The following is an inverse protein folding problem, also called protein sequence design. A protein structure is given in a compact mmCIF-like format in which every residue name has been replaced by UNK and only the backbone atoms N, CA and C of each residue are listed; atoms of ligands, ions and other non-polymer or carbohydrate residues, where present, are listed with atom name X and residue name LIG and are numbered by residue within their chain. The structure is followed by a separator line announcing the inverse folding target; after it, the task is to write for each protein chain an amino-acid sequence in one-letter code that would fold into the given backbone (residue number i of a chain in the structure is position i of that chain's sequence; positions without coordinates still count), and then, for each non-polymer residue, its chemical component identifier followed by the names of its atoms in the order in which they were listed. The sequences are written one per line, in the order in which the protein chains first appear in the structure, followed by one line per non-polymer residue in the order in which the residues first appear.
data_IF_974545729289
#
_entry.id   IF_974545729289
#
_cell.length_a   1.000
_cell.length_b   1.000
_cell.length_c   1.000
_cell.angle_alpha   90.00
_cell.angle_beta   90.00
_cell.angle_gamma   90.00
#
_symmetry.space_group_name_H-M   'P 1'
#
loop_
_entity.id
_entity.type
_entity.pdbx_description
1 polymer ?
#
# COMPACT_ATOMS: atom_id res chain seq x y z
N UNK A 1 -10.17 -29.86 13.94
CA UNK A 1 -9.42 -28.56 14.38
C UNK A 1 -8.52 -28.41 14.95
N UNK A 2 -7.94 -27.37 14.00
CA UNK A 2 -6.60 -26.86 13.76
C UNK A 2 -6.69 -25.95 15.58
N UNK A 3 -5.75 -26.22 16.24
CA UNK A 3 -5.01 -26.12 17.08
C UNK A 3 -4.48 -24.65 17.30
N UNK A 4 -5.61 -23.65 17.74
CA UNK A 4 -4.94 -21.76 17.58
C UNK A 4 -3.79 -21.62 17.98
N UNK A 5 -2.43 -21.08 17.57
CA UNK A 5 -1.55 -20.93 17.78
C UNK A 5 -1.72 -19.88 19.33
N UNK A 6 -1.08 -20.56 20.26
CA UNK A 6 -1.66 -19.81 21.82
C UNK A 6 -0.94 -18.07 21.61
N UNK A 7 -1.99 -17.62 22.28
CA UNK A 7 -1.78 -15.76 22.53
C UNK A 7 -0.77 -15.59 23.19
N UNK A 8 0.50 -14.72 22.59
CA UNK A 8 1.59 -14.02 23.29
C UNK A 8 0.82 -12.97 24.50
N UNK A 9 1.38 -12.99 25.33
CA UNK A 9 0.91 -12.09 26.43
C UNK A 9 1.01 -11.22 26.22
N UNK A 10 0.25 -9.84 26.38
CA UNK A 10 0.55 -8.41 25.65
C UNK A 10 1.17 -7.90 26.76
N UNK A 11 2.07 -7.05 25.20
CA UNK A 11 3.31 -6.35 26.09
C UNK A 11 3.18 -4.70 25.44
N UNK A 12 3.50 -3.77 25.97
CA UNK A 12 3.51 -2.29 25.62
C UNK A 12 4.35 -2.43 24.63
N UNK A 13 3.77 -1.29 23.17
CA UNK A 13 4.52 -1.54 21.97
C UNK A 13 5.63 -0.66 22.04
N UNK A 14 6.72 -1.00 21.35
CA UNK A 14 7.80 -0.21 21.16
C UNK A 14 7.93 0.43 20.10
N UNK A 15 8.30 1.67 20.09
CA UNK A 15 8.88 2.59 19.26
C UNK A 15 10.16 3.18 19.46
N UNK A 16 11.16 3.45 18.40
CA UNK A 16 12.42 3.50 18.39
C UNK A 16 13.31 3.97 16.69
N UNK A 17 14.09 4.79 17.00
CA UNK A 17 15.06 5.30 15.47
C UNK A 17 15.78 4.21 15.51
N UNK A 18 16.04 4.38 14.02
CA UNK A 18 16.89 3.36 13.95
C UNK A 18 17.78 3.54 12.47
N UNK A 19 18.95 2.93 12.16
CA UNK A 19 19.06 2.44 10.75
C UNK A 19 18.83 1.45 9.64
N UNK A 20 18.40 1.37 8.61
CA UNK A 20 18.20 0.59 7.78
C UNK A 20 19.26 0.50 6.50
N UNK A 21 20.30 -0.45 6.66
CA UNK A 21 20.88 -0.47 5.41
C UNK A 21 20.62 -1.12 4.54
N UNK A 22 20.23 -0.56 3.61
CA UNK A 22 19.28 -0.81 1.65
C UNK A 22 20.33 -0.74 0.71
N UNK A 23 20.49 -1.66 0.02
CA UNK A 23 20.96 -1.61 -1.52
C UNK A 23 20.22 -0.39 -2.26
N UNK A 24 20.79 0.68 -3.11
CA UNK A 24 20.26 1.76 -3.39
C UNK A 24 20.97 2.38 -4.45
N UNK A 25 19.79 2.69 -5.39
CA UNK A 25 20.57 3.27 -6.74
C UNK A 25 20.60 4.43 -6.74
N UNK A 26 21.77 5.43 -6.93
CA UNK A 26 21.75 6.68 -6.68
C UNK A 26 21.11 7.21 -7.66
N UNK A 27 20.76 8.65 -7.55
CA UNK A 27 20.45 9.40 -8.70
C UNK A 27 21.24 10.75 -8.81
N UNK A 28 21.49 11.57 -10.18
CA UNK A 28 22.41 12.19 -10.21
C UNK A 28 21.26 13.29 -9.61
N UNK A 29 22.06 14.74 -10.19
CA UNK A 29 21.96 15.73 -9.15
C UNK A 29 20.54 15.82 -9.93
N UNK A 30 19.59 16.46 -8.90
CA UNK A 30 18.02 17.13 -9.42
C UNK A 30 18.20 18.22 -10.63
N UNK A 31 17.08 18.37 -11.31
CA UNK A 31 17.02 19.64 -12.22
C UNK A 31 16.84 20.74 -11.72
N UNK A 32 18.27 21.63 -11.60
CA UNK A 32 18.39 23.09 -10.64
C UNK A 32 16.95 24.20 -11.29
N UNK A 33 16.08 23.96 -12.30
CA UNK A 33 14.87 24.38 -12.66
C UNK A 33 13.38 23.65 -12.15
N UNK A 34 12.98 24.36 -11.53
CA UNK A 34 11.68 23.43 -11.35
C UNK A 34 10.51 23.90 -12.56
N UNK A 35 10.02 23.10 -13.52
CA UNK A 35 9.82 23.14 -14.50
C UNK A 35 8.31 24.06 -14.27
N UNK A 36 8.16 25.05 -15.31
CA UNK A 36 7.45 26.12 -14.97
C UNK A 36 6.82 26.20 -16.41
N UNK A 37 6.09 25.32 -16.66
CA UNK A 37 5.36 24.92 -18.12
C UNK A 37 3.95 26.08 -18.54
N UNK A 38 3.67 27.17 -18.92
CA UNK A 38 2.34 27.22 -19.08
C UNK A 38 1.24 26.93 -19.66
N UNK A 39 2.24 25.90 -21.05
CA UNK A 39 1.44 25.34 -21.80
C UNK A 39 1.22 23.62 -21.15
N UNK A 40 2.08 23.26 -20.49
CA UNK A 40 1.63 21.58 -19.78
C UNK A 40 0.73 21.65 -19.40
N UNK A 41 -0.47 20.85 -19.58
CA UNK A 41 -1.49 20.54 -18.96
C UNK A 41 -1.76 19.35 -18.07
N UNK A 42 -0.75 18.41 -17.83
CA UNK A 42 -1.20 17.36 -17.26
C UNK A 42 -0.25 17.61 -16.20
N UNK A 43 0.86 18.09 -15.38
CA UNK A 43 1.66 17.82 -14.90
C UNK A 43 2.51 19.36 -14.04
N UNK A 44 2.03 19.51 -12.87
CA UNK A 44 2.57 20.42 -12.16
C UNK A 44 3.09 20.50 -11.28
N UNK A 45 4.55 20.26 -11.28
CA UNK A 45 5.44 19.82 -10.27
C UNK A 45 6.04 21.50 -9.28
N UNK A 46 6.02 22.50 -9.94
CA UNK A 46 6.20 24.43 -9.50
C UNK A 46 5.49 24.12 -7.97
N UNK A 47 6.63 23.96 -7.04
CA UNK A 47 8.25 24.59 -7.18
C UNK A 47 9.14 23.27 -6.87
N UNK A 48 8.53 22.00 -7.23
CA UNK A 48 9.73 20.68 -7.10
C UNK A 48 10.47 20.78 -8.43
N UNK A 49 12.12 20.47 -8.32
CA UNK A 49 12.58 19.42 -9.89
C UNK A 49 12.57 18.81 -10.37
N UNK A 50 12.95 18.17 -10.99
CA UNK A 50 12.89 16.99 -11.75
C UNK A 50 14.01 15.90 -11.06
N UNK A 51 13.51 14.71 -10.93
CA UNK A 51 14.81 13.66 -10.64
C UNK A 51 14.43 12.34 -11.42
N UNK A 52 14.90 13.09 -12.67
CA UNK A 52 14.90 12.41 -13.66
C UNK A 52 16.56 11.55 -13.84
N UNK A 53 17.50 12.01 -13.60
CA UNK A 53 18.71 11.40 -13.65
C UNK A 53 19.14 10.15 -12.55
N UNK A 54 18.57 8.90 -13.32
CA UNK A 54 18.99 7.38 -12.87
C UNK A 54 20.26 6.88 -12.71
N UNK A 55 21.20 6.75 -12.18
CA UNK A 55 21.98 6.04 -12.13
C UNK A 55 22.38 4.65 -12.60
N UNK A 56 23.08 4.13 -13.08
CA UNK A 56 23.25 2.40 -12.72
C UNK A 56 24.03 2.19 -11.26
N UNK A 57 24.23 3.21 -10.88
CA UNK A 57 25.52 3.20 -9.51
C UNK A 57 24.74 2.26 -8.26
N UNK A 58 24.86 1.62 -7.60
CA UNK A 58 24.28 0.05 -6.69
C UNK A 58 25.06 0.89 -5.19
N UNK A 59 24.83 1.07 -4.54
CA UNK A 59 25.43 1.73 -3.03
C UNK A 59 24.66 1.15 -1.80
N UNK A 60 25.06 0.58 -0.74
CA UNK A 60 24.71 0.40 0.30
C UNK A 60 24.28 1.53 0.83
N UNK A 61 23.03 2.13 1.11
CA UNK A 61 22.89 3.11 2.18
C UNK A 61 22.21 2.97 2.99
N UNK A 62 22.96 4.11 4.27
CA UNK A 62 21.77 3.39 5.74
C UNK A 62 20.61 4.84 6.02
N UNK A 63 19.79 3.93 5.47
CA UNK A 63 18.57 4.77 5.68
C UNK A 63 18.11 5.20 7.04
N UNK A 64 17.53 6.00 7.10
CA UNK A 64 16.91 6.33 8.55
C UNK A 64 15.86 5.30 8.72
N UNK A 65 15.51 4.75 9.84
CA UNK A 65 14.46 4.08 9.76
C UNK A 65 13.57 4.35 10.71
N UNK A 66 12.07 4.37 11.24
CA UNK A 66 11.00 4.55 12.51
C UNK A 66 11.15 3.29 12.45
N UNK A 67 11.39 2.32 13.89
CA UNK A 67 10.52 0.81 13.87
C UNK A 67 9.14 1.01 15.21
N UNK A 68 8.33 0.37 14.68
CA UNK A 68 7.14 0.39 15.23
C UNK A 68 6.66 -1.57 15.63
N UNK A 69 6.72 -1.73 16.69
CA UNK A 69 6.65 -3.12 17.53
C UNK A 69 5.87 -3.42 18.39
N UNK A 70 5.03 -4.37 18.30
CA UNK A 70 4.37 -5.31 19.05
C UNK A 70 5.16 -6.69 19.20
N UNK A 71 3.79 -7.67 20.21
CA UNK A 71 4.26 -9.06 20.38
C UNK A 71 4.37 -9.74 18.55
N UNK A 72 3.27 -9.24 18.25
CA UNK A 72 2.81 -9.87 16.55
C UNK A 72 3.67 -9.37 15.56
N UNK A 73 3.91 -7.89 15.27
CA UNK A 73 4.17 -7.12 14.34
C UNK A 73 5.71 -6.02 14.45
N UNK A 74 6.38 -6.19 13.62
CA UNK A 74 7.40 -5.53 13.24
C UNK A 74 7.42 -4.80 12.25
N UNK A 75 7.09 -3.25 12.13
CA UNK A 75 7.67 -2.49 11.14
C UNK A 75 8.08 -1.73 11.04
N UNK A 76 8.62 -0.90 10.11
CA UNK A 76 9.80 -0.12 9.35
C UNK A 76 9.14 0.90 8.74
N UNK A 77 9.80 2.31 8.79
CA UNK A 77 9.14 3.10 8.14
C UNK A 77 10.42 4.14 7.92
N UNK A 78 10.45 4.64 6.42
CA UNK A 78 11.58 5.22 6.02
C UNK A 78 11.10 6.84 6.10
N UNK A 79 11.25 8.13 6.39
CA UNK A 79 11.36 9.16 6.64
C UNK A 79 11.49 10.02 5.45
N UNK A 80 13.27 9.70 5.10
CA UNK A 80 13.42 10.22 4.37
C UNK A 80 13.58 9.58 2.91
N UNK A 81 12.36 8.89 2.28
CA UNK A 81 11.89 8.64 1.40
C UNK A 81 10.38 8.32 0.92
N UNK A 82 9.75 9.53 1.06
CA UNK A 82 8.38 9.54 0.97
C UNK A 82 7.45 8.99 2.34
N UNK A 83 8.12 8.57 3.43
CA UNK A 83 7.66 8.10 4.39
C UNK A 83 6.58 7.24 4.36
N UNK A 84 7.35 6.78 3.46
CA UNK A 84 6.40 5.24 3.29
C UNK A 84 6.69 4.07 4.55
N UNK A 85 5.63 3.28 4.30
CA UNK A 85 5.70 1.84 5.72
C UNK A 85 7.00 0.89 4.66
N UNK A 86 7.68 0.78 4.82
CA UNK A 86 8.78 0.27 4.02
C UNK A 86 8.17 -1.48 3.87
N UNK A 87 8.26 -1.95 5.79
CA UNK A 87 8.38 -2.70 5.60
C UNK A 87 7.47 -3.98 7.16
N UNK A 88 6.75 -4.88 7.12
CA UNK A 88 6.54 -5.18 8.40
C UNK A 88 6.00 -6.32 8.48
N UNK A 89 6.64 -7.08 9.38
CA UNK A 89 6.90 -8.32 9.87
C UNK A 89 5.59 -9.40 10.74
N UNK A 90 5.29 -10.41 9.61
CA UNK A 90 4.61 -10.93 10.69
C UNK A 90 4.87 -11.86 11.37
N UNK A 91 5.24 -11.66 13.03
CA UNK A 91 6.24 -12.68 13.48
C UNK A 91 6.47 -13.86 13.99
N UNK A 92 5.10 -14.18 13.90
CA UNK A 92 4.69 -15.58 14.01
C UNK A 92 4.80 -16.60 12.93
N UNK A 93 5.00 -16.07 11.82
CA UNK A 93 5.69 -16.93 10.72
C UNK A 93 7.24 -16.29 9.77
N UNK A 94 7.22 -14.73 10.24
CA UNK A 94 8.28 -14.56 9.82
C UNK A 94 8.07 -13.84 8.25
N UNK A 95 7.18 -13.72 7.77
CA UNK A 95 6.53 -13.28 6.69
C UNK A 95 6.24 -11.77 6.53
N UNK A 96 6.56 -10.90 5.44
CA UNK A 96 6.37 -9.91 5.41
C UNK A 96 4.84 -9.59 4.71
N UNK A 97 4.28 -8.53 5.33
CA UNK A 97 3.22 -8.44 4.81
C UNK A 97 2.80 -7.28 3.21
N UNK A 98 4.01 -6.28 3.38
CA UNK A 98 3.86 -5.83 2.25
C UNK A 98 5.75 -5.82 1.77
N UNK A 99 5.56 -5.41 0.55
CA UNK A 99 6.98 -5.80 -0.66
C UNK A 99 8.02 -4.97 0.22
N UNK A 100 8.76 -5.79 0.90
CA UNK A 100 9.93 -5.32 1.47
C UNK A 100 11.11 -5.59 0.16
N UNK A 101 11.44 -4.87 -0.72
CA UNK A 101 11.87 -4.43 -1.82
C UNK A 101 13.18 -4.64 -1.13
N UNK A 102 14.02 -5.57 -1.77
CA UNK A 102 15.42 -5.98 -1.23
C UNK A 102 16.90 -4.37 -1.51
N UNK A 103 16.11 -4.04 -2.37
CA UNK A 103 17.09 -2.58 -3.04
C UNK A 103 15.57 -1.54 -3.17
N UNK A 104 16.62 -0.37 -3.05
CA UNK A 104 16.07 0.69 -3.45
C UNK A 104 15.85 1.33 -5.16
N UNK A 105 15.53 0.36 -6.08
CA UNK A 105 15.54 0.63 -7.47
C UNK A 105 14.57 1.30 -7.86
N UNK A 106 15.12 2.08 -9.20
CA UNK A 106 13.98 3.64 -9.48
C UNK A 106 13.69 3.36 -10.68
N UNK A 107 12.72 3.66 -10.97
CA UNK A 107 12.23 3.86 -12.53
C UNK A 107 11.18 5.57 -12.47
N UNK A 108 11.64 5.58 -13.66
CA UNK A 108 10.65 7.24 -14.13
C UNK A 108 9.03 7.22 -14.20
N UNK A 109 8.34 6.82 -12.95
CA UNK A 109 6.97 6.46 -13.08
C UNK A 109 6.51 7.73 -11.90
N UNK A 110 6.99 8.46 -11.55
CA UNK A 110 6.36 9.24 -10.09
C UNK A 110 6.59 10.68 -11.13
N UNK A 111 5.89 11.27 -10.70
CA UNK A 111 5.33 13.46 -10.89
C UNK A 111 6.72 13.94 -11.48
N UNK A 112 7.80 13.60 -10.59
CA UNK A 112 9.04 14.31 -10.41
C UNK A 112 9.57 13.39 -11.32
N UNK A 113 9.59 12.28 -11.61
CA UNK A 113 10.49 11.32 -12.30
C UNK A 113 10.63 9.59 -11.37
N UNK A 114 12.25 9.98 -10.63
CA UNK A 114 12.31 8.62 -9.81
C UNK A 114 11.00 8.67 -8.79
N UNK A 115 10.74 7.15 -8.94
CA UNK A 115 9.70 6.43 -8.17
C UNK A 115 10.09 4.94 -7.85
N UNK A 116 10.30 3.90 -6.65
CA UNK A 116 10.53 2.84 -6.32
C UNK A 116 9.03 1.91 -5.67
N UNK A 117 9.21 0.76 -5.99
CA UNK A 117 8.68 0.25 -5.75
C UNK A 117 8.82 -0.89 -4.68
N UNK A 118 8.34 -0.68 -3.46
CA UNK A 118 8.07 -0.85 -2.07
C UNK A 118 7.01 -0.26 -1.22
N UNK A 119 7.01 -1.67 -0.04
CA UNK A 119 5.54 -1.39 1.10
C UNK A 119 4.39 -0.67 0.90
N UNK A 120 4.21 0.68 1.67
CA UNK A 120 2.52 1.22 1.48
C UNK A 120 3.62 3.13 1.13
N UNK A 121 2.86 3.38 -0.07
CA UNK A 121 2.94 4.55 -0.70
C UNK A 121 1.64 5.45 -0.33
N UNK A 122 2.05 6.87 0.23
CA UNK A 122 0.69 7.31 0.66
C UNK A 122 0.51 8.61 -0.40
N UNK A 123 -0.52 8.71 -1.16
CA UNK A 123 -0.85 9.97 -2.28
C UNK A 123 -1.99 10.70 -1.97
N UNK A 124 -1.42 12.14 -1.94
CA UNK A 124 -1.93 12.96 -1.39
C UNK A 124 -1.02 14.18 -1.92
N UNK A 125 -2.01 15.63 -2.58
CA UNK A 125 -2.93 15.70 -3.39
C UNK A 125 -3.58 14.97 -4.37
N UNK A 126 -2.24 14.25 -5.12
CA UNK A 126 -1.66 14.18 -6.33
C UNK A 126 -1.16 12.55 -6.26
N UNK A 127 -1.05 11.62 -7.41
CA UNK A 127 -0.49 10.25 -7.35
C UNK A 127 0.63 10.65 -8.48
N UNK A 128 1.94 9.82 -8.60
CA UNK A 128 2.45 9.25 -7.55
C UNK A 128 2.70 10.72 -6.29
N UNK A 129 2.82 11.20 -5.27
CA UNK A 129 2.83 12.41 -4.45
C UNK A 129 4.27 13.54 -5.15
N UNK A 130 4.20 14.32 -4.81
CA UNK A 130 5.70 15.12 -4.95
C UNK A 130 6.78 14.75 -4.20
N UNK A 131 6.48 14.19 -3.14
CA UNK A 131 7.79 13.40 -1.98
C UNK A 131 7.91 12.16 -2.22
N UNK A 132 7.53 11.50 -2.69
CA UNK A 132 7.21 9.98 -2.63
C UNK A 132 8.79 9.31 -2.41
N UNK A 133 9.84 10.00 -3.32
CA UNK A 133 11.03 10.08 -2.99
C UNK A 133 12.07 10.99 -2.39
N UNK A 134 10.99 11.32 -1.49
CA UNK A 134 11.76 13.01 -0.65
C UNK A 134 11.62 12.73 0.94
N UNK A 135 12.46 13.38 1.78
CA UNK A 135 12.29 13.59 3.02
C UNK A 135 10.87 14.11 3.48
N UNK A 136 10.35 13.59 4.39
CA UNK A 136 8.98 14.44 4.65
C UNK A 136 9.23 13.97 6.51
N UNK A 137 8.07 14.85 7.26
CA UNK A 137 8.33 14.97 8.24
C UNK A 137 7.87 13.80 9.12
N UNK A 138 8.20 13.29 10.47
CA UNK A 138 7.88 12.32 11.34
C UNK A 138 7.86 12.10 12.61
N UNK A 139 7.01 11.93 13.40
CA UNK A 139 7.14 12.07 14.78
C UNK A 139 6.57 10.20 15.58
N UNK A 140 6.97 10.23 16.96
CA UNK A 140 6.50 8.79 17.49
C UNK A 140 5.82 9.51 18.30
N UNK A 141 4.76 8.50 18.57
CA UNK A 141 3.96 8.70 20.03
C UNK A 141 3.89 7.07 20.85
N UNK A 142 3.66 7.44 21.91
CA UNK A 142 3.56 6.43 23.40
C UNK A 142 1.95 6.61 23.58
N UNK A 143 1.07 6.14 24.19
CA UNK A 143 -0.38 6.28 24.73
C UNK A 143 -0.13 5.41 25.49
N UNK A 144 -0.96 5.75 26.79
CA UNK A 144 -1.46 5.47 28.16
C UNK A 144 -1.53 3.81 28.02
N UNK A 145 -2.45 3.64 27.08
CA UNK A 145 -3.11 2.17 26.92
C UNK A 145 -1.83 0.92 26.37
N UNK A 146 -0.85 1.30 26.84
CA UNK A 146 0.41 1.00 25.97
C UNK A 146 0.58 0.50 24.49
N UNK A 147 0.15 1.38 23.91
CA UNK A 147 -0.04 1.63 22.20
C UNK A 147 0.70 2.40 21.90
N UNK A 148 1.50 2.24 20.46
CA UNK A 148 2.78 3.48 19.96
C UNK A 148 2.61 3.11 18.78
N UNK A 149 2.66 5.02 18.18
CA UNK A 149 2.98 4.81 16.69
C UNK A 149 3.76 5.65 16.12
N UNK A 150 3.61 5.85 14.80
CA UNK A 150 4.65 6.81 13.91
C UNK A 150 3.86 7.45 13.26
N UNK A 151 4.11 8.54 13.29
CA UNK A 151 3.25 9.72 12.21
C UNK A 151 4.03 10.13 11.32
N UNK A 152 3.93 10.25 10.12
CA UNK A 152 4.80 11.14 9.12
C UNK A 152 3.42 11.68 8.02
N UNK A 153 4.64 12.72 7.72
CA UNK A 153 3.37 14.02 7.16
C UNK A 153 3.95 14.66 6.23
N UNK A 154 3.81 15.68 5.44
CA UNK A 154 4.14 16.67 4.94
C UNK A 154 3.06 17.86 4.20
N UNK A 155 3.75 19.10 4.32
CA UNK A 155 2.69 19.94 3.35
C UNK A 155 3.02 19.97 2.09
N UNK A 156 2.43 19.67 0.96
CA UNK A 156 2.87 20.08 -0.11
C UNK A 156 3.19 21.93 -0.97
N UNK A 157 4.43 22.09 -1.28
CA UNK A 157 4.37 23.41 -1.81
C UNK A 157 3.07 23.95 -3.00
N UNK A 158 2.91 23.51 -4.11
CA UNK A 158 2.03 23.46 -5.33
C UNK A 158 0.81 24.43 -4.50
N UNK A 159 -0.12 23.55 -3.73
CA UNK A 159 -1.59 23.51 -2.78
C UNK A 159 -0.96 24.11 -1.37
N UNK A 160 -0.23 23.68 -0.56
CA UNK A 160 -0.31 24.31 0.48
C UNK A 160 -1.16 23.06 1.47
N UNK A 161 -1.30 22.32 0.51
CA UNK A 161 -2.32 21.12 1.80
C UNK A 161 -1.21 20.25 2.25
N UNK A 162 -1.75 19.94 3.30
CA UNK A 162 -1.26 18.67 4.13
C UNK A 162 -1.99 17.24 4.19
N UNK A 163 -1.18 16.16 4.72
CA UNK A 163 -1.31 14.86 4.65
C UNK A 163 -0.78 14.73 5.80
N UNK A 164 -1.26 13.93 6.80
CA UNK A 164 -0.60 13.13 7.93
C UNK A 164 -1.30 11.65 8.01
N UNK A 165 0.05 10.55 8.24
CA UNK A 165 -0.46 9.37 8.11
C UNK A 165 0.12 9.05 9.80
N UNK A 166 -0.55 8.64 10.50
CA UNK A 166 -0.54 7.68 11.57
C UNK A 166 -0.36 5.86 12.01
N UNK A 167 0.56 5.72 11.75
CA UNK A 167 0.44 4.08 11.56
C UNK A 167 0.80 3.72 13.42
N UNK A 168 -0.35 2.76 13.73
CA UNK A 168 -0.42 2.47 15.26
C UNK A 168 -0.74 0.89 15.05
N UNK A 169 0.28 0.43 16.14
CA UNK A 169 0.05 -0.91 16.81
C UNK A 169 -0.46 -0.66 17.93
N UNK A 170 -1.35 -1.14 18.26
CA UNK A 170 -1.80 -1.45 19.91
C UNK A 170 -1.33 -3.36 20.57
N UNK A 171 -1.19 -3.59 21.92
CA UNK A 171 -1.05 -4.83 22.94
C UNK A 171 -1.87 -6.03 21.87
N UNK A 172 -1.23 -6.87 22.26
CA UNK A 172 -2.27 -8.13 22.40
C UNK A 172 -3.02 -7.73 20.47
N UNK A 173 -2.42 -7.60 19.51
CA UNK A 173 -3.44 -7.13 18.21
C UNK A 173 -2.31 -7.01 16.88
N UNK A 174 -2.81 -8.29 16.11
CA UNK A 174 -2.14 -7.88 14.62
C UNK A 174 -2.65 -7.32 13.86
N UNK A 175 -3.47 -6.04 14.28
CA UNK A 175 -3.71 -5.23 13.06
C UNK A 175 -2.65 -4.05 13.29
N UNK A 176 -2.49 -3.61 12.00
CA UNK A 176 -1.83 -2.32 11.72
C UNK A 176 -2.59 -0.92 11.70
N UNK A 177 -3.02 -0.52 12.02
CA UNK A 177 -4.34 1.11 12.04
C UNK A 177 -3.43 1.63 11.33
N UNK A 178 -4.15 2.32 10.11
CA UNK A 178 -3.25 3.51 9.65
C UNK A 178 -4.22 4.85 9.59
N UNK A 179 -4.44 5.89 10.80
CA UNK A 179 -5.07 6.64 10.14
C UNK A 179 -4.78 7.98 9.81
N UNK A 180 -5.49 8.64 8.78
CA UNK A 180 -5.31 9.35 7.88
C UNK A 180 -5.85 10.54 8.14
N UNK A 181 -5.11 12.03 7.92
CA UNK A 181 -5.52 12.92 8.20
C UNK A 181 -5.18 13.80 6.81
N UNK A 182 -6.29 14.49 6.07
CA UNK A 182 -5.82 15.21 5.12
C UNK A 182 -6.38 16.54 5.52
N UNK A 183 -5.46 18.01 5.28
CA UNK A 183 -6.11 19.50 5.46
C UNK A 183 -5.75 20.16 4.56
N UNK A 184 -6.55 20.74 4.09
CA UNK A 184 -6.76 21.60 3.41
C UNK A 184 -6.43 23.32 3.84
N UNK A 185 -4.89 23.67 4.62
CA UNK A 185 -4.11 25.09 5.08
C UNK A 185 -4.46 25.67 4.31
N UNK A 186 -4.88 26.04 3.07
CA UNK A 186 -4.71 27.31 2.14
C UNK A 186 -6.35 27.97 2.54
N UNK A 187 -6.23 29.28 1.99
CA UNK A 187 -7.42 30.30 2.18
C UNK A 187 -8.20 30.07 0.92
N UNK A 188 -8.22 28.98 0.01
CA UNK A 188 -9.35 28.84 -0.96
C UNK A 188 -9.20 27.60 -1.12
N UNK A 189 -10.62 26.77 -1.18
CA UNK A 189 -11.14 25.76 -2.08
C UNK A 189 -9.54 24.63 -2.86
N UNK A 190 -9.58 23.62 -2.50
CA UNK A 190 -8.66 23.44 -3.21
C UNK A 190 -8.48 21.78 -3.69
N UNK A 191 -9.12 21.49 -4.83
CA UNK A 191 -9.16 19.90 -5.54
C UNK A 191 -8.37 19.03 -4.20
N UNK A 192 -8.66 17.78 -3.98
CA UNK A 192 -7.61 16.95 -3.95
C UNK A 192 -8.07 15.22 -4.07
N UNK A 193 -7.35 15.05 -3.76
CA UNK A 193 -7.15 13.25 -4.52
C UNK A 193 -6.55 12.00 -3.03
N UNK A 194 -6.81 11.35 -2.57
CA UNK A 194 -6.32 10.02 -1.70
C UNK A 194 -6.11 8.96 -1.91
N UNK A 195 -5.20 8.39 -2.70
CA UNK A 195 -5.07 6.90 -2.28
C UNK A 195 -4.08 6.20 -1.68
N UNK A 196 -3.88 5.17 -1.09
CA UNK A 196 -2.74 4.49 -0.25
C UNK A 196 -2.55 3.44 -1.08
N UNK A 197 -0.95 3.23 -1.67
CA UNK A 197 -0.55 2.12 -2.29
C UNK A 197 0.42 1.12 -1.47
N UNK A 198 -0.19 -0.10 -1.80
CA UNK A 198 0.29 -1.08 -0.80
C UNK A 198 0.82 -2.57 -1.59
N UNK A 199 2.32 -1.93 -2.21
CA UNK A 199 3.30 -2.73 -3.05
C UNK A 199 2.89 -4.33 -1.91
N UNK A 200 2.96 -5.46 -2.73
CA UNK A 200 2.60 -6.73 -2.14
C UNK A 200 3.49 -7.60 -3.04
N UNK A 201 4.40 -8.29 -2.52
CA UNK A 201 5.12 -9.44 -3.34
C UNK A 201 4.38 -10.81 -3.44
N UNK A 202 4.41 -10.40 -5.30
CA UNK A 202 3.66 -12.12 -5.44
C UNK A 202 4.24 -13.26 -5.98
N UNK A 203 3.72 -14.37 -5.93
CA UNK A 203 4.39 -15.49 -6.97
C UNK A 203 3.31 -15.97 -8.04
N UNK A 204 3.13 -16.31 -9.06
CA UNK A 204 2.33 -16.82 -9.54
C UNK A 204 0.78 -17.31 -9.36
N UNK A 205 0.98 -18.49 -8.29
CA UNK A 205 0.19 -18.76 -7.87
C UNK A 205 -0.45 -18.51 -6.49
N UNK A 206 -0.13 -17.08 -6.52
CA UNK A 206 -0.92 -15.87 -5.53
C UNK A 206 -2.27 -15.76 -5.87
N UNK A 207 -3.16 -15.04 -5.04
CA UNK A 207 -4.76 -15.08 -5.66
C UNK A 207 -5.12 -13.47 -4.64
N UNK A 208 -5.78 -12.82 -5.77
CA UNK A 208 -6.11 -11.36 -5.36
C UNK A 208 -7.58 -11.85 -4.93
N UNK A 209 -7.87 -11.62 -3.40
CA UNK A 209 -9.07 -11.75 -2.91
C UNK A 209 -9.75 -10.48 -3.05
N UNK A 210 -10.67 -9.98 -3.93
CA UNK A 210 -11.55 -8.52 -4.35
C UNK A 210 -12.72 -9.07 -4.30
N UNK A 211 -14.19 -8.38 -2.90
CA UNK A 211 -15.14 -9.02 -3.14
C UNK A 211 -16.28 -7.86 -4.24
N UNK A 212 -15.82 -8.21 -5.30
CA UNK A 212 -16.33 -7.74 -6.73
C UNK A 212 -17.02 -8.52 -7.45
N UNK A 213 -18.59 -8.27 -8.40
CA UNK A 213 -18.65 -8.99 -9.23
C UNK A 213 -18.24 -8.50 -10.63
N UNK A 214 -17.28 -7.18 -10.67
CA UNK A 214 -17.32 -6.59 -11.67
C UNK A 214 -15.86 -5.97 -11.66
N UNK A 215 -15.26 -5.74 -12.34
CA UNK A 215 -14.18 -4.78 -12.42
C UNK A 215 -14.02 -3.76 -13.37
N UNK A 216 -13.67 -2.67 -13.23
CA UNK A 216 -13.41 -1.72 -13.86
C UNK A 216 -12.28 -1.42 -14.62
N UNK A 217 -12.41 -0.48 -15.59
CA UNK A 217 -10.93 -0.07 -16.16
C UNK A 217 -10.65 1.37 -15.52
N UNK A 218 -9.67 2.32 -16.03
CA UNK A 218 -9.18 3.41 -15.59
C UNK A 218 -10.42 4.62 -16.32
N UNK A 219 -11.18 5.49 -15.67
CA UNK A 219 -12.24 6.05 -16.13
C UNK A 219 -13.29 5.66 -16.25
N UNK A 220 -13.71 4.10 -15.53
CA UNK A 220 -14.44 3.03 -15.97
C UNK A 220 -15.18 3.13 -17.79
N UNK A 221 -14.13 3.27 -18.84
CA UNK A 221 -14.14 3.28 -19.79
C UNK A 221 -14.46 1.49 -20.15
N UNK A 222 -14.32 0.34 -19.34
CA UNK A 222 -14.60 -1.07 -19.62
C UNK A 222 -14.80 -1.12 -18.45
N UNK A 223 -16.01 -2.08 -17.93
CA UNK A 223 -16.19 -3.04 -17.37
C UNK A 223 -15.89 -4.23 -17.56
N UNK A 224 -15.58 -5.42 -17.27
CA UNK A 224 -15.76 -6.75 -16.93
C UNK A 224 -16.24 -7.58 -15.80
N UNK A 225 -16.51 -9.03 -15.92
CA UNK A 225 -16.89 -9.72 -14.85
C UNK A 225 -15.32 -10.17 -13.83
N UNK A 226 -15.85 -10.36 -12.74
CA UNK A 226 -14.25 -10.64 -11.84
C UNK A 226 -14.97 -12.02 -10.93
N UNK A 227 -13.99 -12.90 -10.48
CA UNK A 227 -12.59 -13.15 -10.75
C UNK A 227 -12.80 -13.28 -12.30
N UNK A 228 -13.60 -14.70 -12.71
CA UNK A 228 -13.08 -15.07 -14.03
C UNK A 228 -14.03 -13.48 -15.10
N UNK A 229 -12.76 -12.95 -16.38
CA UNK A 229 -13.16 -12.17 -17.29
C UNK A 229 -13.87 -12.67 -18.37
N UNK A 230 -14.92 -12.16 -19.00
CA UNK A 230 -15.48 -12.62 -20.43
C UNK A 230 -14.77 -13.33 -21.14
N UNK A 231 -13.70 -13.35 -21.49
CA UNK A 231 -12.12 -14.57 -21.94
C UNK A 231 -12.39 -15.95 -21.32
N UNK A 232 -12.79 -15.75 -19.69
CA UNK A 232 -13.51 -17.25 -18.92
C UNK A 232 -11.59 -17.25 -18.46
N UNK A 233 -10.87 -16.20 -18.29
CA UNK A 233 -9.93 -16.60 -17.76
C UNK A 233 -9.56 -15.41 -16.34
N UNK A 234 -9.46 -16.52 -15.42
CA UNK A 234 -9.63 -16.37 -13.47
C UNK A 234 -8.61 -15.21 -13.58
N UNK A 235 -8.59 -13.89 -13.49
CA UNK A 235 -8.01 -12.73 -13.24
C UNK A 235 -7.68 -12.29 -11.94
N UNK A 236 -8.08 -13.33 -11.14
CA UNK A 236 -7.79 -13.59 -9.62
C UNK A 236 -6.45 -13.70 -9.34
N UNK A 237 -5.92 -14.83 -10.17
CA UNK A 237 -4.47 -15.70 -9.97
C UNK A 237 -3.88 -14.78 -10.98
N UNK A 238 -2.83 -14.63 -10.15
CA UNK A 238 -1.23 -13.79 -10.61
C UNK A 238 -0.79 -14.32 -12.04
N UNK A 239 -0.65 -15.11 -11.91
CA UNK A 239 -0.25 -15.63 -13.53
C UNK A 239 -1.19 -15.68 -14.48
N UNK A 240 -2.20 -15.48 -14.53
CA UNK A 240 -2.98 -14.87 -15.76
C UNK A 240 -3.13 -13.54 -16.04
N UNK A 241 -2.57 -12.40 -15.72
CA UNK A 241 -2.04 -11.45 -15.88
C UNK A 241 -1.29 -11.27 -16.94
N UNK A 242 -1.44 -11.83 -18.32
CA UNK A 242 -0.49 -12.27 -19.29
C UNK A 242 -0.48 -11.12 -20.59
N UNK A 243 -1.42 -10.18 -20.14
CA UNK A 243 -2.17 -9.25 -21.30
C UNK A 243 -1.55 -7.74 -21.22
N UNK A 244 -0.42 -7.91 -20.64
CA UNK A 244 0.03 -6.23 -20.28
C UNK A 244 -0.31 -5.83 -18.88
N UNK A 245 -0.20 -4.40 -18.48
CA UNK A 245 -0.04 -4.27 -17.20
C UNK A 245 -2.24 -4.50 -16.70
N UNK A 246 -1.95 -4.69 -15.68
CA UNK A 246 -3.82 -4.81 -14.76
C UNK A 246 -3.93 -4.10 -14.08
N UNK A 247 -4.78 -3.04 -14.55
CA UNK A 247 -5.39 -1.90 -13.69
C UNK A 247 -6.97 -1.64 -13.51
N UNK A 248 -7.32 -2.51 -11.83
CA UNK A 248 -9.13 -3.36 -12.44
C UNK A 248 -9.20 -2.30 -10.81
N UNK A 249 -10.60 -2.09 -10.94
CA UNK A 249 -10.99 -0.70 -9.99
C UNK A 249 -12.40 -2.14 -9.62
N UNK A 250 -12.42 -1.72 -8.16
CA UNK A 250 -13.94 -2.65 -7.55
C UNK A 250 -15.05 -2.18 -8.26
N UNK A 251 -15.74 -2.80 -8.54
CA UNK A 251 -16.84 -2.36 -9.08
C UNK A 251 -18.35 -3.76 -8.49
N UNK A 252 -19.12 -2.25 -8.33
CA UNK A 252 -21.04 -3.36 -7.72
C UNK A 252 -20.64 -3.96 -6.59
N UNK A 253 -19.65 -3.38 -5.48
CA UNK A 253 -19.38 -4.26 -4.23
C UNK A 253 -19.37 -2.87 -3.38
N UNK A 254 -20.19 -3.49 -2.31
CA UNK A 254 -19.75 -2.35 -0.55
C UNK A 254 -19.22 -3.28 0.26
N UNK A 255 -18.65 -4.11 0.12
CA UNK A 255 -17.60 -5.17 0.60
C UNK A 255 -16.63 -4.15 1.55
N UNK A 256 -15.70 -4.02 2.87
CA UNK A 256 -14.85 -3.22 3.34
C UNK A 256 -13.77 -3.77 3.46
N UNK A 257 -13.43 -5.21 2.26
CA UNK A 257 -12.23 -5.57 2.76
C UNK A 257 -11.46 -5.68 1.38
N UNK A 258 -10.21 -6.30 0.90
CA UNK A 258 -9.75 -6.76 -0.20
C UNK A 258 -8.65 -7.75 0.53
N UNK A 259 -7.49 -8.15 -0.45
CA UNK A 259 -6.75 -9.22 0.29
C UNK A 259 -6.15 -9.78 -1.12
N UNK A 260 -4.75 -10.33 -0.38
CA UNK A 260 -3.98 -11.14 -1.32
C UNK A 260 -3.85 -12.51 -0.45
N UNK A 261 -3.69 -13.86 -1.42
CA UNK A 261 -3.22 -15.05 -0.47
C UNK A 261 -2.00 -15.88 -1.20
N UNK A 262 -1.68 -15.87 -0.47
CA UNK A 262 -0.53 -16.82 -0.83
C UNK A 262 -0.17 -18.27 -0.81
N UNK A 263 -0.94 -19.13 -1.45
CA UNK A 263 -1.32 -20.73 -1.60
C UNK A 263 -0.15 -21.92 -0.81
N UNK A 264 0.84 -21.34 -1.46
CA UNK A 264 2.04 -22.02 -1.51
C UNK A 264 2.16 -21.74 -0.36
N UNK A 265 2.70 -21.07 0.27
CA UNK A 265 3.30 -20.57 1.11
C UNK A 265 2.46 -20.38 2.91
N UNK A 266 0.85 -20.39 2.57
CA UNK A 266 -0.04 -20.71 3.52
C UNK A 266 -0.27 -19.26 4.37
N UNK A 267 0.33 -18.04 3.29
CA UNK A 267 -0.19 -16.73 4.60
C UNK A 267 -0.82 -16.07 3.51
N UNK A 268 -1.31 -15.03 4.26
CA UNK A 268 -1.84 -13.36 3.34
C UNK A 268 -1.66 -12.00 3.89
N UNK A 269 -2.25 -11.36 2.92
CA UNK A 269 -2.66 -9.97 3.95
C UNK A 269 -4.04 -9.38 3.30
N UNK A 270 -4.84 -8.63 4.29
CA UNK A 270 -5.66 -8.26 4.26
C UNK A 270 -5.78 -6.66 4.66
N UNK A 271 -6.61 -5.95 3.69
CA UNK A 271 -6.98 -4.83 3.98
C UNK A 271 -8.12 -4.37 4.38
N UNK A 272 -8.84 -3.79 5.19
CA UNK A 272 -9.76 -3.24 5.56
C UNK A 272 -10.41 -1.73 5.93
N UNK A 273 -11.66 -1.10 5.56
CA UNK A 273 -11.67 0.16 6.35
C UNK A 273 -13.61 0.23 5.91
N UNK A 274 -13.51 0.78 6.41
CA UNK A 274 -15.54 1.15 6.64
C UNK A 274 -15.74 1.75 5.33
N UNK A 275 -16.44 1.19 3.87
CA UNK A 275 -16.81 1.54 2.93
C UNK A 275 -17.14 3.15 2.76
N UNK A 276 -17.89 3.72 4.55
CA UNK A 276 -18.69 4.88 4.00
C UNK A 276 -17.59 6.12 4.07
N UNK A 277 -16.42 5.71 4.92
CA UNK A 277 -15.31 6.54 4.56
C UNK A 277 -14.13 6.29 3.34
N UNK A 278 -14.35 5.32 3.13
CA UNK A 278 -13.21 4.36 1.84
C UNK A 278 -13.58 3.35 0.47
N UNK A 279 -14.32 4.15 0.18
CA UNK A 279 -15.21 3.04 -1.03
C UNK A 279 -14.46 2.46 -1.69
N UNK A 280 -13.50 3.15 -2.41
CA UNK A 280 -12.51 2.67 -3.25
C UNK A 280 -11.45 1.45 -3.33
N UNK A 281 -11.63 0.68 -4.26
CA UNK A 281 -10.44 -0.50 -4.34
C UNK A 281 -9.87 -0.55 -5.28
N UNK A 282 -8.78 -0.93 -5.60
CA UNK A 282 -8.27 -1.18 -6.92
C UNK A 282 -6.95 -2.25 -6.70
N UNK A 283 -6.67 -3.10 -7.71
CA UNK A 283 -5.85 -3.60 -8.46
C UNK A 283 -4.82 -2.96 -9.62
N UNK A 284 -3.59 -3.20 -9.09
CA UNK A 284 -2.69 -2.83 -9.90
C UNK A 284 -1.41 -3.66 -10.14
N UNK A 285 -1.10 -4.34 -11.19
CA UNK A 285 -0.17 -5.38 -12.14
C UNK A 285 0.88 -5.26 -12.94
N UNK A 286 2.00 -4.96 -13.26
CA UNK A 286 2.14 -4.76 -14.43
C UNK A 286 2.02 -5.84 -15.36
N UNK A 287 1.67 -6.94 -14.84
CA UNK A 287 1.51 -8.29 -15.79
C UNK A 287 2.80 -9.37 -15.59
N UNK A 288 2.58 -10.17 -16.18
CA UNK A 288 3.42 -11.39 -16.11
C UNK A 288 3.79 -11.48 -17.56
N UNK A 289 3.58 -10.95 -18.59
CA UNK A 289 3.89 -11.01 -19.95
C UNK A 289 5.73 -10.62 -20.27
N UNK A 290 5.83 -10.70 -21.09
CA UNK A 290 6.92 -10.15 -21.61
C UNK A 290 7.78 -8.81 -20.94
N UNK A 291 6.55 -7.71 -21.06
CA UNK A 291 6.64 -6.40 -20.15
C UNK A 291 6.62 -6.14 -18.87
N UNK A 292 5.49 -7.00 -18.56
CA UNK A 292 6.06 -7.13 -16.99
C UNK A 292 6.35 -7.77 -16.39
N UNK A 293 7.24 -9.32 -17.01
CA UNK A 293 8.82 -9.49 -16.55
C UNK A 293 9.75 -8.60 -16.89
N UNK A 294 10.03 -8.01 -17.85
CA UNK A 294 11.22 -6.38 -17.55
C UNK A 294 10.83 -5.12 -16.76
N UNK A 295 9.67 -5.25 -16.18
CA UNK A 295 9.20 -4.35 -15.02
C UNK A 295 10.07 -5.25 -13.70
N UNK A 296 9.56 -6.65 -13.81
CA UNK A 296 10.15 -7.25 -12.24
C UNK A 296 11.63 -7.12 -12.54
N UNK A 297 12.50 -7.17 -13.10
CA UNK A 297 14.05 -6.74 -13.53
C UNK A 297 14.26 -5.08 -13.33
N UNK A 298 13.55 -4.24 -13.50
CA UNK A 298 13.64 -2.81 -13.62
C UNK A 298 13.61 -2.49 -12.45
N UNK A 299 12.25 -3.03 -11.65
CA UNK A 299 12.02 -2.49 -9.79
C UNK A 299 12.75 -3.18 -9.06
N UNK A 300 13.52 -4.01 -8.94
CA UNK A 300 13.63 -5.83 -8.25
C UNK A 300 15.15 -5.80 -8.49
N UNK A 301 15.95 -6.23 -7.77
CA UNK A 301 17.53 -6.83 -8.20
C UNK A 301 16.97 -8.83 -8.12
N UNK A 302 15.92 -8.64 -7.30
CA UNK A 302 16.17 -10.32 -7.33
C UNK A 302 14.66 -10.69 -8.49
N UNK A 303 14.08 -9.70 -9.29
CA UNK A 303 13.16 -10.30 -10.35
C UNK A 303 11.63 -10.72 -9.63
N UNK A 304 11.72 -10.65 -8.29
CA UNK A 304 10.13 -10.61 -7.51
C UNK A 304 9.11 -9.93 -8.45
N UNK A 305 8.11 -10.75 -8.17
CA UNK A 305 6.31 -10.56 -8.74
C UNK A 305 6.10 -9.25 -7.66
N UNK A 306 5.39 -8.62 -8.10
CA UNK A 306 4.71 -6.93 -7.46
C UNK A 306 3.09 -7.18 -7.87
N UNK A 307 2.63 -6.59 -7.14
CA UNK A 307 1.12 -6.04 -7.40
C UNK A 307 0.77 -4.66 -6.27
N UNK A 308 -0.05 -4.20 -6.71
CA UNK A 308 -0.52 -2.87 -5.38
C UNK A 308 -2.02 -3.42 -5.51
N UNK A 309 -1.81 -3.44 -4.41
CA UNK A 309 -3.28 -3.25 -3.92
C UNK A 309 -3.79 -1.80 -2.91
N UNK A 310 -4.85 -1.26 -3.38
CA UNK A 310 -4.79 0.13 -3.46
C UNK A 310 -6.18 0.52 -2.80
N UNK A 311 -6.59 1.29 -2.18
CA UNK A 311 -7.62 1.98 -1.60
C UNK A 311 -7.38 3.53 -1.30
N UNK A 312 -8.54 4.00 -1.72
CA UNK A 312 -8.97 5.18 -2.62
C UNK A 312 -10.45 5.78 -1.70
N UNK A 313 -10.34 7.15 -1.64
CA UNK A 313 -11.72 8.22 -1.13
C UNK A 313 -12.67 8.35 -2.43
N UNK A 314 -11.71 7.78 -3.58
CA UNK A 314 -12.95 7.87 -5.37
C UNK A 314 -13.14 6.87 -5.84
N UNK A 315 -14.42 6.30 -6.51
CA UNK A 315 -14.22 4.82 -7.23
C UNK A 315 -12.96 4.85 -8.02
N UNK A 316 -12.98 5.53 -8.47
CA UNK A 316 -11.45 5.61 -9.63
C UNK A 316 -10.51 6.43 -9.40
N UNK A 317 -9.60 6.78 -9.94
CA UNK A 317 -8.39 7.74 -9.51
C UNK A 317 -8.14 9.01 -10.28
N UNK A 318 -9.36 8.78 -11.72
CA UNK A 318 -9.52 10.43 -12.01
C UNK A 318 -11.02 11.15 -11.56
N UNK A 319 -11.41 10.45 -10.46
CA UNK A 319 -12.32 11.29 -9.72
C UNK A 319 -11.48 11.76 -8.74
N UNK A 320 -12.07 13.60 -8.33
CA UNK A 320 -11.29 13.79 -7.38
C UNK A 320 -12.95 14.68 -6.33
N UNK A 321 -12.16 15.35 -5.66
CA UNK A 321 -13.45 16.29 -4.52
C UNK A 321 -12.77 17.20 -3.97
N UNK A 322 -13.03 18.27 -3.41
CA UNK A 322 -12.60 19.63 -3.06
C UNK A 322 -12.55 19.52 -1.32
N UNK A 323 -11.73 20.33 -0.75
CA UNK A 323 -12.27 20.51 0.69
C UNK A 323 -12.03 22.15 0.71
N UNK A 324 -12.90 22.81 1.68
CA UNK A 324 -13.17 23.82 1.54
C UNK A 324 -11.47 24.74 2.52
N UNK A 325 -11.55 26.04 2.43
CA UNK A 325 -10.50 26.44 2.94
C UNK A 325 -10.60 26.26 4.70
N UNK A 326 -9.48 25.87 5.42
CA UNK A 326 -9.36 25.04 6.40
C UNK A 326 -10.21 23.45 6.71
N UNK A 327 -10.35 23.12 5.71
CA UNK A 327 -11.28 22.07 5.68
C UNK A 327 -10.32 20.88 6.06
N UNK A 328 -10.49 19.94 7.33
CA UNK A 328 -9.71 18.45 7.68
C UNK A 328 -10.93 17.85 7.72
N UNK A 329 -10.18 16.59 6.81
CA UNK A 329 -10.84 14.94 6.50
C UNK A 329 -10.03 13.77 7.05
N UNK A 330 -10.70 12.90 7.59
CA UNK A 330 -10.42 11.92 9.15
C UNK A 330 -10.85 10.68 8.66
N UNK A 331 -9.77 9.52 8.35
CA UNK A 331 -10.12 7.84 8.16
C UNK A 331 -9.21 6.94 8.54
N UNK A 332 -9.91 6.11 8.39
CA UNK A 332 -8.75 5.02 9.18
C UNK A 332 -8.97 4.08 8.40
N UNK A 333 -8.04 3.30 8.03
CA UNK A 333 -7.42 2.21 6.97
C UNK A 333 -6.51 0.94 8.16
N UNK A 334 -7.09 -0.24 7.64
CA UNK A 334 -6.59 -1.30 8.80
C UNK A 334 -5.88 -2.54 7.90
N UNK A 335 -4.85 -3.17 8.13
CA UNK A 335 -3.85 -4.12 7.09
C UNK A 335 -3.54 -4.87 8.55
N UNK A 336 -3.85 -6.44 8.01
CA UNK A 336 -3.73 -7.67 9.51
C UNK A 336 -3.04 -8.62 8.10
N UNK A 337 -2.20 -9.47 8.86
CA UNK A 337 -1.80 -10.80 8.52
C UNK A 337 -2.92 -12.02 8.07
N UNK A 338 -2.54 -12.78 7.63
CA UNK A 338 -3.62 -13.74 7.76
C UNK A 338 -3.17 -15.61 6.97
N UNK A 339 -3.24 -16.09 8.29
CA UNK A 339 -2.04 -17.48 8.39
C UNK A 339 -3.11 -18.60 8.27
N UNK A 340 -2.70 -19.75 7.64
CA UNK A 340 -3.11 -21.09 7.59
C UNK A 340 -4.46 -21.79 7.53
N UNK A 341 -4.83 -20.33 6.76
CA UNK A 341 -6.77 -21.03 6.68
C UNK A 341 -7.16 -20.61 5.30
N UNK A 342 -6.05 -20.80 4.21
CA UNK A 342 -6.44 -21.68 3.16
C UNK A 342 -7.21 -20.17 2.13
N UNK A 343 -7.49 -19.36 2.48
CA UNK A 343 -7.81 -17.92 1.23
C UNK A 343 -8.86 -17.37 2.33
N UNK A 344 -9.68 -16.20 1.99
CA UNK A 344 -9.99 -15.17 2.12
C UNK A 344 -11.52 -15.20 1.77
N UNK A 345 -12.34 -15.78 2.45
CA UNK A 345 -13.80 -15.40 2.23
C UNK A 345 -14.08 -14.04 2.92
N UNK A 346 -14.51 -13.56 4.05
CA UNK A 346 -14.99 -12.13 4.73
C UNK A 346 -14.07 -12.17 5.43
N UNK A 347 -13.43 -10.62 5.51
CA UNK A 347 -13.03 -9.75 6.96
C UNK A 347 -13.84 -9.09 7.91
N UNK A 348 -13.15 -8.72 8.90
CA UNK A 348 -13.92 -7.54 9.55
C UNK A 348 -12.69 -7.14 10.52
N UNK A 349 -12.50 -6.63 11.53
CA UNK A 349 -11.26 -5.88 12.12
C UNK A 349 -11.09 -7.35 13.20
N UNK A 350 -12.25 -7.91 13.62
CA UNK A 350 -11.48 -9.00 14.80
C UNK A 350 -11.64 -10.62 14.21
N UNK A 351 -11.43 -10.64 13.18
CA UNK A 351 -10.49 -11.43 11.87
C UNK A 351 -10.85 -11.56 10.46
N UNK A 352 -10.47 -12.92 10.12
CA UNK A 352 -10.39 -13.10 8.76
C UNK A 352 -10.95 -14.62 8.46
N UNK A 353 -12.13 -15.19 7.55
CA UNK A 353 -12.91 -16.57 7.93
C UNK A 353 -12.50 -16.46 5.69
N UNK A 354 -11.96 -18.15 5.81
CA UNK A 354 -12.22 -18.97 4.91
C UNK A 354 -13.24 -19.66 4.78
N UNK A 355 -13.91 -19.76 3.71
CA UNK A 355 -15.05 -21.14 3.48
C UNK A 355 -14.86 -22.07 2.10
N UNK A 356 -14.35 -23.16 2.51
CA UNK A 356 -14.12 -24.15 1.53
C UNK A 356 -15.32 -25.59 1.45
N UNK A 357 -15.98 -25.91 0.36
CA UNK A 357 -16.18 -27.06 -0.01
C UNK A 357 -14.98 -28.25 -0.03
N UNK A 358 -15.11 -29.15 0.69
CA UNK A 358 -13.74 -30.19 0.15
C UNK A 358 -14.82 -31.96 0.45
N UNK A 359 -15.05 -32.65 0.04
CA UNK A 359 -15.43 -33.67 -0.35
C UNK A 359 -16.62 -33.73 0.43
N UNK A 360 -17.61 -32.93 -0.07
CA UNK A 360 -19.13 -32.69 0.60
C UNK A 360 -19.48 -32.06 1.89
N UNK A 361 -17.99 -31.71 2.71
CA UNK A 361 -17.90 -30.84 4.10
C UNK A 361 -18.19 -29.64 3.74
N UNK A 362 -17.92 -28.68 4.82
CA UNK A 362 -18.10 -27.20 4.70
C UNK A 362 -16.77 -27.02 4.98
N UNK A 363 -15.56 -26.60 4.88
CA UNK A 363 -14.65 -26.31 5.82
C UNK A 363 -14.44 -24.73 6.11
N UNK A 364 -14.26 -24.45 7.35
CA UNK A 364 -14.28 -23.23 7.98
C UNK A 364 -12.72 -22.69 8.28
N UNK A 365 -12.03 -22.19 7.75
CA UNK A 365 -10.72 -21.29 8.35
C UNK A 365 -10.79 -20.19 9.26
N UNK A 366 -10.56 -19.92 10.46
CA UNK A 366 -10.88 -18.76 11.39
C UNK A 366 -8.80 -18.11 11.43
N UNK A 367 -8.66 -16.78 11.40
CA UNK A 367 -7.64 -16.30 11.82
C UNK A 367 -7.83 -14.85 12.43
N UNK A 368 -8.05 -14.99 13.85
CA UNK A 368 -8.47 -13.88 14.38
C UNK A 368 -7.57 -13.05 14.92
N UNK A 369 -7.58 -11.77 14.73
CA UNK A 369 -6.62 -10.62 14.71
C UNK A 369 -6.55 -10.13 16.72
N UNK A 370 -7.35 -10.58 17.25
CA UNK A 370 -6.87 -10.24 18.76
C UNK A 370 -6.88 -11.07 19.67
N UNK A 371 -5.84 -11.41 20.85
CA UNK A 371 -6.00 -12.28 21.64
C UNK A 371 -6.96 -12.43 22.71
#
# INVERSE_FOLDING_TARGET
LAAAAPALPAQAVRVWQGTLPLPSYEEGQPDVNPPFDLFATTRHNYPYTLRTSLTGKRVVRPWRAVFVENEYLKCSILPDIGGHLYSCTDKLNGKELFYANPSIKKALIGYRGAWAAFGIEFNFPVSHNWVSMSPVDFATHTYADGSASVTVANIDRPYGMQWRVELLLRPASTVLEQKVTLYNRSDVRRRYYWWSNAGVEVEDQSVIHYPMRFSASHGFTFVDTWPLNQAGLNVGVVRNHTAGPVSQFVHGSREPFMGVWHPDAGHGIVHYAEYADLPAKKIWSFGVDADGLEWRKTLSDNNSGYVEVQAGLFRNQETYAFLQSQEVLRFSEYWMPVRGIGGISRANLHGVVHLAREGGALRVGLNVNHA
#
